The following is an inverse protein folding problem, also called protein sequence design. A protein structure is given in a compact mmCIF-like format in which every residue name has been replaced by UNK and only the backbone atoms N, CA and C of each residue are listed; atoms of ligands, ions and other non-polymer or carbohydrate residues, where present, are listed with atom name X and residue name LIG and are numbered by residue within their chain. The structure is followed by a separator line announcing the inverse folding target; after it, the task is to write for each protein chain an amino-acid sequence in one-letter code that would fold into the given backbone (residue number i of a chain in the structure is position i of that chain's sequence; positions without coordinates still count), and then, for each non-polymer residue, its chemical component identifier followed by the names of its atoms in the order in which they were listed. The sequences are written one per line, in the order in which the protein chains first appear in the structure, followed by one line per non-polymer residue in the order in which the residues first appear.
data_IF_604359601768
#
_entry.id   IF_604359601768
#
_cell.length_a   1.000
_cell.length_b   1.000
_cell.length_c   1.000
_cell.angle_alpha   90.00
_cell.angle_beta   90.00
_cell.angle_gamma   90.00
#
_symmetry.space_group_name_H-M   'P 1'
#
loop_
_entity.id
_entity.type
_entity.pdbx_description
1 polymer ?
#
# COMPACT_ATOMS: atom_id res chain seq x y z
N UNK A 1 -32.91 24.93 40.43
CA UNK A 1 -33.44 23.45 40.20
C UNK A 1 -34.18 23.31 38.79
N UNK A 2 -33.30 22.92 37.78
CA UNK A 2 -33.73 22.97 36.63
C UNK A 2 -34.19 21.36 36.09
N UNK A 3 -35.17 20.83 36.17
CA UNK A 3 -35.20 19.83 35.74
C UNK A 3 -35.38 19.44 34.30
N UNK A 4 -35.02 19.36 32.91
CA UNK A 4 -34.88 19.16 31.73
C UNK A 4 -35.99 17.89 31.50
N UNK A 5 -36.89 18.21 30.59
CA UNK A 5 -37.71 16.87 30.69
C UNK A 5 -36.71 16.15 29.39
N UNK A 6 -36.47 14.94 29.65
CA UNK A 6 -35.90 13.89 28.33
C UNK A 6 -36.67 13.92 27.58
N UNK A 7 -36.38 14.43 26.15
CA UNK A 7 -36.91 14.10 25.07
C UNK A 7 -36.41 12.70 24.38
N UNK A 8 -37.38 12.33 23.54
CA UNK A 8 -37.23 10.87 22.97
C UNK A 8 -36.00 11.16 21.82
N UNK A 9 -35.81 12.47 21.74
CA UNK A 9 -34.76 12.92 20.65
C UNK A 9 -32.91 12.91 21.41
N UNK A 10 -33.24 13.51 23.62
CA UNK A 10 -32.24 13.12 23.80
C UNK A 10 -31.79 11.76 24.15
N UNK A 11 -32.44 10.51 23.61
CA UNK A 11 -32.16 9.01 24.45
C UNK A 11 -31.66 8.48 23.10
N UNK A 12 -32.71 8.90 21.77
CA UNK A 12 -32.24 8.53 20.60
C UNK A 12 -30.35 9.42 20.04
N UNK A 13 -30.42 10.56 20.63
CA UNK A 13 -28.72 11.07 20.32
C UNK A 13 -27.69 10.35 21.17
N UNK A 14 -28.05 10.15 22.46
CA UNK A 14 -27.53 9.09 23.03
C UNK A 14 -27.20 7.66 22.74
N UNK A 15 -28.41 7.01 22.78
CA UNK A 15 -28.40 5.46 21.71
C UNK A 15 -27.42 5.53 20.54
N UNK A 16 -27.53 6.69 19.61
CA UNK A 16 -26.49 6.98 18.35
C UNK A 16 -24.85 7.09 18.65
N UNK A 17 -24.49 7.89 20.02
CA UNK A 17 -23.38 8.43 19.79
C UNK A 17 -22.84 7.42 20.69
N UNK A 18 -23.38 6.81 21.76
CA UNK A 18 -22.83 5.41 22.29
C UNK A 18 -23.08 4.01 21.63
N UNK A 19 -23.33 4.05 20.23
CA UNK A 19 -23.01 2.99 19.13
C UNK A 19 -21.13 3.54 18.92
N UNK A 20 -20.39 2.78 19.58
CA UNK A 20 -19.09 3.12 19.01
C UNK A 20 -19.35 2.35 17.17
N UNK A 21 -19.00 3.19 16.38
CA UNK A 21 -18.96 2.80 14.69
C UNK A 21 -18.60 1.62 14.67
N UNK A 22 -19.68 0.41 13.93
CA UNK A 22 -19.14 -0.90 13.58
C UNK A 22 -17.77 -0.62 13.26
N UNK A 23 -16.72 -1.05 13.50
CA UNK A 23 -15.46 -1.02 13.40
C UNK A 23 -15.25 -1.66 11.24
N UNK A 24 -15.07 -0.99 10.83
CA UNK A 24 -15.23 -1.50 8.93
C UNK A 24 -14.05 -2.82 9.12
N UNK A 25 -14.97 -3.93 8.57
CA UNK A 25 -14.35 -5.28 8.62
C UNK A 25 -13.31 -5.32 7.73
N UNK A 26 -11.74 -5.53 8.43
CA UNK A 26 -10.74 -5.22 7.69
C UNK A 26 -10.66 -6.01 6.24
N UNK A 27 -11.32 -6.74 6.61
CA UNK A 27 -10.89 -7.88 5.16
C UNK A 27 -12.27 -7.30 4.04
N UNK A 28 -12.84 -6.63 4.34
CA UNK A 28 -14.12 -6.36 3.69
C UNK A 28 -13.02 -5.06 2.69
N UNK A 29 -12.56 -3.67 3.90
CA UNK A 29 -11.78 -3.13 3.57
C UNK A 29 -10.64 -3.22 2.33
N UNK A 30 -10.16 -4.29 2.22
CA UNK A 30 -8.49 -4.59 1.68
C UNK A 30 -9.76 -5.19 0.62
N UNK A 31 -10.36 -5.60 0.63
CA UNK A 31 -10.65 -6.27 -0.89
C UNK A 31 -11.67 -4.98 -2.04
N UNK A 32 -12.13 -4.05 -1.18
CA UNK A 32 -12.53 -2.77 -1.54
C UNK A 32 -11.21 -1.62 -2.01
N UNK A 33 -10.29 -2.18 -1.69
CA UNK A 33 -9.16 -1.69 -1.67
C UNK A 33 -8.56 -2.06 -3.14
N UNK A 34 -8.05 -3.09 -3.27
CA UNK A 34 -7.55 -4.46 -4.28
C UNK A 34 -8.54 -3.90 -4.94
N UNK A 35 -9.68 -4.08 -5.04
CA UNK A 35 -10.38 -3.91 -6.31
C UNK A 35 -10.63 -2.38 -6.77
N UNK A 36 -10.34 -1.43 -6.56
CA UNK A 36 -9.57 0.05 -6.49
C UNK A 36 -8.93 0.12 -7.32
N UNK A 37 -7.73 -0.55 -6.44
CA UNK A 37 -6.72 -0.79 -7.75
C UNK A 37 -6.24 -0.80 -8.85
N UNK A 38 -6.70 -2.48 -9.23
CA UNK A 38 -7.35 -2.92 -9.99
C UNK A 38 -8.12 -2.46 -11.47
N UNK A 39 -9.18 -1.35 -10.63
CA UNK A 39 -9.90 -0.17 -11.85
C UNK A 39 -9.00 0.38 -12.27
N UNK A 40 -7.78 1.40 -10.82
CA UNK A 40 -6.92 2.48 -11.92
C UNK A 40 -5.65 1.87 -12.67
N UNK A 41 -5.22 0.74 -12.51
CA UNK A 41 -4.52 -0.19 -13.34
C UNK A 41 -5.09 -0.10 -14.98
N UNK A 42 -6.71 -0.46 -14.75
CA UNK A 42 -7.53 -0.62 -16.41
C UNK A 42 -7.75 0.42 -16.49
N UNK A 43 -7.75 1.54 -16.12
CA UNK A 43 -7.87 3.13 -16.58
C UNK A 43 -6.38 3.49 -17.29
N UNK A 44 -5.40 3.34 -16.34
CA UNK A 44 -4.05 3.44 -17.07
C UNK A 44 -3.34 3.02 -18.58
N UNK A 45 -3.95 1.02 -18.14
CA UNK A 45 -4.11 0.64 -19.43
C UNK A 45 -4.46 0.72 -20.76
N UNK A 46 -5.98 0.78 -20.28
CA UNK A 46 -6.42 2.25 -21.48
C UNK A 46 -6.00 2.97 -22.22
N UNK A 47 -5.56 4.12 -21.17
CA UNK A 47 -5.12 5.05 -22.29
C UNK A 47 -3.76 5.27 -22.03
N UNK A 48 -2.59 4.27 -21.78
CA UNK A 48 -1.44 3.72 -22.55
C UNK A 48 -1.30 2.97 -23.75
N UNK A 49 -2.69 2.29 -23.94
CA UNK A 49 -2.56 1.44 -25.40
C UNK A 49 -3.70 2.69 -26.60
N UNK A 50 -4.16 3.49 -25.95
CA UNK A 50 -5.16 4.05 -26.94
C UNK A 50 -4.36 5.67 -27.01
N UNK A 51 -3.49 6.31 -26.19
CA UNK A 51 -2.39 7.49 -26.17
C UNK A 51 -1.28 7.19 -25.98
N UNK A 52 -0.42 7.00 -27.01
CA UNK A 52 1.02 6.44 -27.05
C UNK A 52 1.61 7.43 -26.60
N UNK A 53 2.46 8.13 -25.22
CA UNK A 53 2.96 9.17 -24.63
C UNK A 53 3.82 9.47 -26.05
N UNK A 54 3.42 11.17 -26.33
CA UNK A 54 4.20 11.92 -27.19
C UNK A 54 6.08 11.71 -26.87
N UNK A 55 6.79 11.11 -27.71
CA UNK A 55 8.08 10.95 -27.77
C UNK A 55 8.74 9.52 -26.78
N UNK A 56 7.69 8.50 -26.57
CA UNK A 56 8.55 7.26 -26.30
C UNK A 56 8.77 6.38 -27.46
N UNK A 57 9.55 5.45 -27.58
CA UNK A 57 9.54 4.56 -28.25
C UNK A 57 8.54 2.96 -28.60
N UNK A 58 8.35 2.58 -29.51
CA UNK A 58 7.61 1.12 -28.93
C UNK A 58 7.89 0.41 -28.36
N UNK A 59 9.35 0.12 -28.48
CA UNK A 59 9.87 -0.69 -27.64
C UNK A 59 9.27 -0.50 -26.08
N UNK A 60 9.67 1.06 -25.82
CA UNK A 60 9.56 1.52 -24.43
C UNK A 60 7.93 1.24 -23.98
N UNK A 61 7.09 1.69 -24.92
CA UNK A 61 5.69 1.53 -24.40
C UNK A 61 4.90 0.38 -24.77
N UNK A 62 6.18 -1.03 -25.60
CA UNK A 62 5.02 -2.33 -24.87
C UNK A 62 5.82 -2.70 -23.69
N UNK A 63 6.62 -2.02 -23.38
CA UNK A 63 7.49 -2.38 -21.72
C UNK A 63 6.52 -2.05 -20.60
N UNK A 64 6.22 -0.71 -21.10
CA UNK A 64 5.23 0.02 -20.23
C UNK A 64 3.88 -0.98 -20.02
N UNK A 65 3.44 -1.23 -20.97
CA UNK A 65 1.87 -2.20 -21.42
C UNK A 65 2.55 -3.17 -20.63
N UNK A 66 3.71 -3.70 -20.88
CA UNK A 66 3.97 -5.41 -20.19
C UNK A 66 3.56 -5.35 -18.41
N UNK A 67 4.29 -3.95 -17.96
CA UNK A 67 4.63 -3.76 -16.91
C UNK A 67 3.25 -3.46 -16.22
N UNK A 68 2.29 -2.82 -16.40
CA UNK A 68 0.80 -2.80 -15.89
C UNK A 68 0.34 -3.87 -15.81
N UNK A 69 0.00 -4.92 -17.06
CA UNK A 69 -0.70 -5.83 -17.07
C UNK A 69 0.35 -7.08 -16.04
N UNK A 70 1.52 -7.08 -16.13
CA UNK A 70 2.16 -8.05 -14.75
C UNK A 70 1.25 -7.53 -13.52
N UNK A 71 1.21 -5.92 -13.42
CA UNK A 71 1.04 -5.46 -12.00
C UNK A 71 -0.64 -5.74 -11.91
N UNK A 72 -1.45 -5.71 -13.06
CA UNK A 72 -3.16 -6.42 -12.84
C UNK A 72 -2.99 -7.42 -12.75
N UNK A 73 -2.52 -8.65 -13.09
CA UNK A 73 -2.55 -9.72 -13.00
C UNK A 73 -1.65 -10.34 -11.60
N UNK A 74 -1.35 -9.30 -11.36
CA UNK A 74 -1.06 -9.76 -9.42
C UNK A 74 -1.84 -9.29 -8.65
N UNK A 75 -2.55 -8.20 -8.86
CA UNK A 75 -3.74 -7.72 -8.19
C UNK A 75 -4.61 -8.37 -7.86
N UNK A 76 -5.20 -8.77 -9.35
CA UNK A 76 -6.05 -9.79 -9.76
C UNK A 76 -5.86 -11.26 -8.92
N UNK A 77 -4.59 -11.84 -8.58
CA UNK A 77 -4.34 -12.86 -7.81
C UNK A 77 -4.74 -12.96 -6.43
N UNK A 78 -4.32 -11.54 -5.66
CA UNK A 78 -4.78 -11.13 -4.72
C UNK A 78 -6.31 -10.98 -4.43
N UNK A 79 -7.04 -10.22 -5.34
CA UNK A 79 -8.42 -9.99 -5.08
C UNK A 79 -8.83 -11.62 -5.57
N UNK A 80 -8.43 -12.83 -6.02
CA UNK A 80 -9.38 -13.89 -6.10
C UNK A 80 -8.84 -14.61 -5.12
N UNK A 81 -7.70 -14.16 -4.18
CA UNK A 81 -7.21 -15.00 -2.65
C UNK A 81 -8.45 -14.60 -1.39
N UNK A 82 -8.36 -13.29 -1.20
CA UNK A 82 -8.89 -12.32 -0.43
C UNK A 82 -10.30 -12.92 -0.64
N UNK A 83 -11.16 -13.08 -1.79
CA UNK A 83 -12.93 -13.51 -2.41
C UNK A 83 -12.97 -14.83 -2.12
N UNK A 84 -11.46 -15.84 -2.36
CA UNK A 84 -11.71 -17.25 -2.15
C UNK A 84 -11.64 -17.58 -0.35
N UNK A 85 -10.83 -16.81 0.38
CA UNK A 85 -10.54 -17.23 1.60
C UNK A 85 -12.26 -16.93 2.43
N UNK A 86 -12.85 -17.97 3.19
CA UNK A 86 -14.05 -18.06 4.16
C UNK A 86 -13.97 -16.44 5.21
N UNK A 87 -14.74 -15.96 5.11
CA UNK A 87 -14.74 -14.72 5.93
C UNK A 87 -15.28 -15.21 7.66
N UNK A 88 -14.42 -14.84 8.02
CA UNK A 88 -14.14 -15.30 9.80
C UNK A 88 -14.69 -14.47 10.04
N UNK A 89 -15.95 -13.55 9.99
CA UNK A 89 -16.78 -13.08 10.55
C UNK A 89 -16.96 -14.25 12.06
N UNK A 90 -16.92 -13.27 13.47
CA UNK A 90 -16.91 -13.55 14.76
C UNK A 90 -15.99 -14.75 15.43
N UNK A 91 -15.40 -14.76 16.06
CA UNK A 91 -15.31 -15.59 17.52
C UNK A 91 -14.87 -14.55 18.66
N UNK A 92 -15.78 -13.90 19.60
CA UNK A 92 -15.49 -13.59 20.69
C UNK A 92 -14.45 -15.19 21.12
N UNK A 93 -13.26 -14.65 22.06
CA UNK A 93 -12.50 -15.83 22.77
C UNK A 93 -12.36 -16.96 22.81
N UNK A 94 -11.18 -17.39 22.83
CA UNK A 94 -10.27 -18.79 23.01
C UNK A 94 -10.03 -19.76 21.80
N UNK A 95 -8.74 -19.54 21.71
CA UNK A 95 -7.69 -20.28 22.01
C UNK A 95 -7.86 -21.70 20.42
N UNK A 96 -7.34 -22.14 19.87
CA UNK A 96 -6.04 -23.23 19.40
C UNK A 96 -5.58 -22.83 18.11
N UNK A 97 -4.16 -22.86 18.25
CA UNK A 97 -3.18 -23.39 17.40
C UNK A 97 -3.42 -23.42 15.67
N UNK A 98 -2.80 -22.55 15.18
CA UNK A 98 -1.56 -21.90 13.92
C UNK A 98 -0.53 -21.02 14.23
N UNK A 99 0.33 -22.12 14.56
CA UNK A 99 1.63 -21.76 15.03
C UNK A 99 2.13 -21.09 13.64
N UNK A 100 1.77 -19.80 13.23
CA UNK A 100 2.45 -18.97 12.88
C UNK A 100 3.94 -18.40 13.73
N UNK A 101 5.06 -18.73 13.58
CA UNK A 101 6.43 -17.97 14.68
C UNK A 101 6.28 -16.41 13.88
N UNK A 102 5.84 -16.29 15.48
CA UNK A 102 6.30 -14.50 14.56
C UNK A 102 7.92 -14.08 14.90
N UNK A 103 8.67 -15.40 14.61
CA UNK A 103 9.91 -14.77 14.95
C UNK A 103 10.39 -14.66 13.47
N UNK A 104 9.81 -14.15 12.50
CA UNK A 104 10.81 -13.42 11.35
C UNK A 104 10.88 -12.40 11.78
N UNK A 105 11.42 -11.21 12.76
CA UNK A 105 11.92 -10.48 13.63
C UNK A 105 11.23 -9.23 12.52
N UNK A 106 9.96 -8.64 12.50
CA UNK A 106 9.39 -7.53 12.23
C UNK A 106 10.64 -6.52 11.89
N UNK A 107 10.89 -6.12 10.70
CA UNK A 107 11.43 -4.85 10.82
C UNK A 107 11.73 -3.55 11.21
N UNK A 108 12.41 -3.51 12.24
CA UNK A 108 12.11 -2.25 12.86
C UNK A 108 12.19 -0.98 12.51
N UNK A 109 11.41 -0.01 12.48
CA UNK A 109 10.90 0.78 12.48
C UNK A 109 9.51 0.83 11.11
N UNK A 110 9.14 2.32 10.91
CA UNK A 110 8.09 2.37 9.82
C UNK A 110 8.74 2.34 8.47
N UNK A 111 8.02 2.35 7.29
CA UNK A 111 7.32 2.03 5.73
C UNK A 111 9.10 2.90 5.53
N UNK A 112 9.21 4.33 6.25
CA UNK A 112 10.37 5.19 5.59
C UNK A 112 11.22 4.64 5.94
N UNK A 113 11.64 4.13 7.24
CA UNK A 113 12.87 3.16 7.79
C UNK A 113 13.25 1.89 6.79
N UNK A 114 12.19 1.52 6.21
CA UNK A 114 12.59 -0.12 5.85
C UNK A 114 13.14 0.37 4.22
N UNK A 115 12.27 1.89 4.17
CA UNK A 115 13.06 2.04 2.48
C UNK A 115 14.17 2.42 2.66
N UNK A 116 14.44 3.00 3.40
CA UNK A 116 16.02 4.02 3.75
C UNK A 116 17.13 2.99 3.83
N UNK A 117 16.70 1.78 5.07
CA UNK A 117 17.73 0.63 4.74
C UNK A 117 17.90 -0.26 3.71
N UNK A 118 17.13 -0.46 2.71
CA UNK A 118 17.57 -0.77 1.38
C UNK A 118 17.99 0.14 0.73
N UNK A 119 17.89 1.10 0.99
CA UNK A 119 18.66 2.26 -0.08
C UNK A 119 20.35 2.37 0.86
N UNK A 120 20.55 2.36 1.55
CA UNK A 120 22.25 1.73 2.63
C UNK A 120 22.36 0.14 1.99
N UNK A 121 21.65 -0.54 1.96
CA UNK A 121 22.31 -1.91 1.72
C UNK A 121 22.78 -1.78 -0.14
N UNK A 122 22.17 -0.67 -0.98
CA UNK A 122 22.96 -0.89 -1.80
C UNK A 122 24.10 0.54 -2.49
N UNK A 123 24.33 0.38 -1.17
CA UNK A 123 25.55 1.94 -1.47
C UNK A 123 25.03 3.47 -1.26
N UNK A 124 23.94 3.59 -0.77
CA UNK A 124 23.38 4.74 -0.91
C UNK A 124 23.08 5.46 -2.00
N UNK A 125 22.44 4.83 -2.85
CA UNK A 125 21.86 5.51 -4.31
C UNK A 125 21.40 7.04 -3.73
N UNK A 126 21.14 7.58 -5.21
CA UNK A 126 20.57 9.08 -5.08
C UNK A 126 19.06 9.04 -5.01
N UNK A 127 18.80 7.93 -6.40
CA UNK A 127 17.82 7.58 -6.62
C UNK A 127 17.37 5.87 -6.87
N UNK A 128 15.83 5.48 -6.68
CA UNK A 128 15.54 3.84 -7.14
C UNK A 128 14.45 3.86 -7.60
N UNK A 129 14.30 3.05 -8.99
CA UNK A 129 13.47 2.70 -9.52
C UNK A 129 12.04 1.80 -8.64
N UNK A 130 11.26 2.44 -8.46
CA UNK A 130 9.91 2.04 -7.92
C UNK A 130 9.81 0.14 -7.99
N UNK A 131 9.48 -0.34 -9.43
CA UNK A 131 9.98 -1.74 -9.41
C UNK A 131 11.41 -1.98 -8.27
N UNK A 132 12.40 -1.79 -8.57
CA UNK A 132 13.72 -2.82 -7.56
C UNK A 132 13.47 -2.26 -6.56
N UNK A 133 12.89 -0.89 -5.57
CA UNK A 133 12.16 -1.00 -4.50
C UNK A 133 11.77 -1.97 -3.74
N UNK A 134 10.54 -1.76 -4.66
CA UNK A 134 9.52 -2.61 -4.12
C UNK A 134 10.16 -4.34 -4.08
N UNK A 135 10.97 -4.63 -5.26
CA UNK A 135 11.44 -6.38 -5.08
C UNK A 135 12.71 -6.42 -4.18
N UNK A 136 13.19 -5.17 -3.49
CA UNK A 136 13.80 -5.78 -2.45
C UNK A 136 13.28 -5.64 -1.14
N UNK A 137 12.00 -4.72 -1.14
CA UNK A 137 11.18 -4.53 -0.07
C UNK A 137 10.26 -5.49 0.47
N UNK A 138 10.21 -6.77 -1.03
CA UNK A 138 8.98 -7.88 -1.09
C UNK A 138 10.24 -9.68 0.17
N UNK A 139 11.43 -8.96 -0.10
CA UNK A 139 12.42 -9.97 0.88
C UNK A 139 12.69 -9.57 2.07
N UNK A 140 11.89 -8.55 2.28
CA UNK A 140 11.71 -8.48 3.82
C UNK A 140 10.81 -9.41 4.83
N UNK A 141 10.76 -9.67 5.79
CA UNK A 141 10.07 -10.80 6.34
C UNK A 141 8.51 -9.21 6.90
N UNK A 142 6.96 -10.04 7.34
CA UNK A 142 6.50 -8.84 8.26
C UNK A 142 5.46 -8.42 7.53
N UNK A 143 5.42 -7.39 8.12
CA UNK A 143 3.78 -6.04 7.25
C UNK A 143 4.45 -4.77 6.66
N UNK A 144 4.68 -4.53 6.13
CA UNK A 144 4.62 -3.25 5.44
C UNK A 144 3.24 -1.85 6.06
N UNK A 145 3.77 -1.39 7.38
CA UNK A 145 2.62 -0.22 7.45
C UNK A 145 1.76 -1.07 8.23
N UNK A 146 1.81 -1.90 8.94
CA UNK A 146 1.05 -2.63 10.00
C UNK A 146 -0.17 -3.52 9.12
N UNK A 147 -0.05 -3.33 7.76
CA UNK A 147 -1.22 -3.63 6.82
C UNK A 147 -1.51 -4.79 5.70
N UNK A 148 -0.05 -4.64 5.26
CA UNK A 148 0.07 -5.46 4.23
C UNK A 148 1.36 -6.42 4.46
N UNK A 149 1.37 -7.72 3.95
CA UNK A 149 2.55 -8.08 3.76
C UNK A 149 3.89 -8.09 2.85
N UNK A 150 5.00 -7.98 3.40
CA UNK A 150 6.23 -7.36 2.12
C UNK A 150 5.85 -8.25 1.24
N UNK A 151 6.14 -9.37 1.13
CA UNK A 151 6.15 -10.29 -0.43
C UNK A 151 4.51 -9.84 -0.95
N UNK A 152 3.72 -9.54 -0.67
CA UNK A 152 2.86 -8.98 -1.57
C UNK A 152 2.66 -7.22 -1.92
N UNK A 153 4.15 -6.29 -1.79
CA UNK A 153 3.97 -5.39 -1.81
C UNK A 153 4.19 -5.22 -3.47
N UNK A 154 3.05 -4.41 -3.85
CA UNK A 154 3.03 -3.77 -5.14
C UNK A 154 3.82 -2.19 -5.34
N UNK A 155 3.95 -1.57 -6.68
CA UNK A 155 4.09 -0.45 -6.99
C UNK A 155 3.33 0.73 -6.19
N UNK A 156 1.65 0.51 -6.45
CA UNK A 156 0.42 0.75 -6.11
C UNK A 156 0.41 0.92 -4.89
N UNK A 157 0.84 0.20 -4.00
CA UNK A 157 0.63 -0.14 -2.64
C UNK A 157 1.64 0.69 -1.75
N UNK A 158 2.66 0.84 -2.12
CA UNK A 158 3.93 0.92 -2.05
C UNK A 158 3.54 2.94 -1.58
N UNK A 159 3.23 3.32 -3.10
CA UNK A 159 2.95 4.60 -3.27
C UNK A 159 1.80 4.89 -2.21
N UNK A 160 0.72 4.23 -1.90
CA UNK A 160 -0.37 4.23 -0.68
C UNK A 160 0.65 4.44 0.49
N UNK A 161 1.56 3.60 0.68
CA UNK A 161 2.07 3.83 2.04
C UNK A 161 2.79 5.00 2.29
N UNK A 162 3.59 5.58 0.91
CA UNK A 162 4.40 6.64 1.28
C UNK A 162 3.68 8.26 1.17
N UNK A 163 1.86 8.02 1.01
CA UNK A 163 1.18 9.37 0.44
C UNK A 163 1.26 10.10 1.40
N UNK A 164 0.83 9.69 2.81
CA UNK A 164 0.55 10.29 4.08
C UNK A 164 1.78 11.48 4.35
N UNK A 165 3.61 11.09 4.16
CA UNK A 165 4.40 11.73 3.86
C UNK A 165 4.76 12.46 2.77
N UNK A 166 4.09 12.61 1.72
CA UNK A 166 4.38 13.46 0.60
C UNK A 166 5.05 12.60 -0.39
N UNK A 167 5.71 11.58 -0.06
CA UNK A 167 6.91 11.09 -0.85
C UNK A 167 6.27 10.22 -2.20
N UNK A 168 6.64 10.58 -3.13
CA UNK A 168 6.12 10.64 -4.59
C UNK A 168 7.41 10.15 -5.53
N UNK A 169 6.97 9.21 -6.67
CA UNK A 169 8.00 8.68 -7.21
C UNK A 169 8.04 10.11 -8.85
N UNK A 170 9.24 10.59 -8.91
CA UNK A 170 9.50 10.93 -9.84
C UNK A 170 10.00 10.48 -11.40
N UNK A 171 10.19 11.15 -12.35
CA UNK A 171 10.56 9.97 -13.59
C UNK A 171 12.32 11.03 -13.51
N UNK A 172 12.77 10.12 -13.79
CA UNK A 172 14.70 10.10 -13.12
C UNK A 172 15.44 9.33 -13.96
N UNK A 173 16.28 10.32 -14.88
CA UNK A 173 17.19 9.44 -15.69
C UNK A 173 18.53 8.58 -15.00
N UNK A 174 18.22 7.41 -14.99
CA UNK A 174 19.01 6.27 -13.85
C UNK A 174 21.01 6.01 -14.65
N UNK A 175 21.58 5.60 -14.25
CA UNK A 175 22.81 5.30 -14.91
C UNK A 175 23.00 4.93 -15.82
N UNK A 176 22.06 4.17 -16.18
CA UNK A 176 21.73 3.31 -17.38
C UNK A 176 20.84 3.63 -18.66
N UNK A 177 21.26 5.36 -18.16
CA UNK A 177 20.37 5.74 -18.94
C UNK A 177 19.04 5.80 -19.55
N UNK A 178 17.78 5.25 -19.04
CA UNK A 178 16.88 5.08 -18.90
C UNK A 178 15.94 5.86 -17.80
N UNK A 179 14.92 6.61 -18.35
CA UNK A 179 13.68 7.44 -17.43
C UNK A 179 12.82 6.66 -16.83
N UNK A 180 12.85 5.92 -15.41
CA UNK A 180 11.84 5.72 -14.43
C UNK A 180 11.02 6.28 -13.41
N UNK A 181 10.03 5.91 -13.48
CA UNK A 181 9.74 6.57 -11.60
C UNK A 181 10.55 5.82 -10.79
N UNK A 182 10.70 7.09 -9.85
CA UNK A 182 11.88 6.38 -9.13
C UNK A 182 11.78 7.26 -7.91
N UNK A 183 12.10 6.80 -6.30
CA UNK A 183 11.85 7.25 -5.62
C UNK A 183 13.31 8.13 -5.38
N UNK A 184 13.48 9.40 -4.47
CA UNK A 184 14.47 9.82 -3.78
C UNK A 184 15.44 9.56 -2.48
N UNK A 185 15.98 9.06 -2.27
CA UNK A 185 16.97 8.92 -1.01
C UNK A 185 16.30 10.46 -0.42
N UNK A 186 16.44 11.12 -0.46
CA UNK A 186 16.38 12.69 -0.53
C UNK A 186 15.02 13.01 0.09
N UNK A 187 13.92 12.59 -0.37
CA UNK A 187 12.82 13.22 -0.61
C UNK A 187 12.44 11.89 0.72
N UNK A 188 12.87 10.49 1.40
CA UNK A 188 12.57 9.23 1.67
C UNK A 188 13.18 9.91 3.54
N UNK A 189 14.72 10.95 3.19
CA UNK A 189 15.08 11.29 4.77
C UNK A 189 14.50 12.91 5.11
N UNK A 190 13.84 13.20 3.80
CA UNK A 190 13.31 14.73 4.34
C UNK A 190 11.84 14.60 5.21
N UNK A 191 10.76 13.09 4.36
CA UNK A 191 9.68 12.82 5.31
C UNK A 191 10.04 12.21 6.81
N UNK A 192 10.89 11.26 7.10
CA UNK A 192 11.73 10.67 8.00
C UNK A 192 12.08 11.62 8.91
N UNK A 193 12.77 12.76 8.73
CA UNK A 193 12.91 13.76 9.65
C UNK A 193 11.37 15.26 10.07
N UNK A 194 10.60 15.11 9.32
CA UNK A 194 9.08 15.34 9.46
C UNK A 194 8.26 14.91 10.23
N UNK A 195 8.46 13.53 9.84
CA UNK A 195 6.73 12.56 10.67
C UNK A 195 7.41 11.41 11.90
N UNK A 196 9.26 11.50 12.30
CA UNK A 196 9.70 10.53 12.88
C UNK A 196 9.48 10.96 14.29
N UNK A 197 8.16 11.64 15.13
CA UNK A 197 8.44 11.81 16.59
C UNK A 197 7.15 11.43 17.08
#
# INVERSE_FOLDING_TARGET
MTTRFPTILDALSDCLLDQEPEQENPRHRDILETYRDIQALDRRLRTAANTPPSGMSATEQLKQLTDLLVERLALGHVLTELLSSQCCCTAEEEEEGFLYCPSDVAPAGGILEQCLEVFADLGDPEAMASGDLVDMLRRLPGLAGGRWLFAELTQARLAQLLAPYDVQTRDITLPDGRRRKSYRRSALVSALRTYAH
#
